data_IF_906901928325
#
_entry.id   IF_906901928325
#
_cell.length_a   1.000
_cell.length_b   1.000
_cell.length_c   1.000
_cell.angle_alpha   90.00
_cell.angle_beta   90.00
_cell.angle_gamma   90.00
#
_symmetry.space_group_name_H-M   'P 1'
#
loop_
_entity.id
_entity.type
_entity.pdbx_description
1 polymer ?
#
# COMPACT_ATOMS: atom_id res chain seq x y z
N UNK A 1 -0.18 -23.73 6.51
CA UNK A 1 -0.69 -23.12 8.08
C UNK A 1 -1.17 -21.42 7.43
N UNK A 2 -2.65 -21.76 7.34
CA UNK A 2 -3.21 -20.28 6.62
C UNK A 2 -2.33 -19.07 7.94
N UNK A 3 -1.75 -18.22 7.12
CA UNK A 3 -1.09 -16.96 8.05
C UNK A 3 -2.63 -16.41 8.22
N UNK A 4 -2.96 -15.80 9.12
CA UNK A 4 -4.11 -15.07 9.98
C UNK A 4 -4.01 -13.67 8.76
N UNK A 5 -2.58 -13.22 8.27
CA UNK A 5 -2.29 -11.98 7.68
C UNK A 5 -2.77 -12.31 5.83
N UNK A 6 -3.44 -13.28 5.93
CA UNK A 6 -4.07 -13.22 4.64
C UNK A 6 -5.54 -13.47 4.10
N UNK A 7 -6.16 -13.90 5.18
CA UNK A 7 -7.80 -13.73 5.32
C UNK A 7 -8.43 -13.06 4.62
N UNK A 8 -7.79 -11.34 4.60
CA UNK A 8 -8.31 -10.28 3.99
C UNK A 8 -8.14 -10.16 2.50
N UNK A 9 -6.89 -10.44 2.10
CA UNK A 9 -6.65 -10.63 0.86
C UNK A 9 -7.37 -11.51 -0.08
N UNK A 10 -7.46 -13.18 0.35
CA UNK A 10 -8.43 -13.62 -0.23
C UNK A 10 -9.52 -13.37 -0.27
N UNK A 11 -10.56 -13.04 1.18
CA UNK A 11 -11.65 -12.16 1.01
C UNK A 11 -12.03 -11.47 -0.19
N UNK A 12 -10.89 -10.21 0.00
CA UNK A 12 -10.76 -9.24 -1.57
C UNK A 12 -10.99 -10.02 -2.78
N UNK A 13 -10.01 -11.22 -2.85
CA UNK A 13 -9.46 -11.85 -4.21
C UNK A 13 -11.30 -12.63 -4.51
N UNK A 14 -11.68 -13.06 -3.10
CA UNK A 14 -13.33 -14.03 -3.94
C UNK A 14 -14.18 -12.72 -4.17
N UNK A 15 -14.59 -11.80 -3.55
CA UNK A 15 -15.29 -10.43 -3.53
C UNK A 15 -14.55 -10.10 -5.31
N UNK A 16 -13.90 -9.84 -5.80
CA UNK A 16 -12.90 -9.60 -7.05
C UNK A 16 -13.90 -10.31 -8.35
N UNK A 17 -13.29 -11.76 -7.93
CA UNK A 17 -14.42 -13.08 -8.64
C UNK A 17 -15.27 -12.66 -8.89
N UNK A 18 -16.31 -12.61 -7.89
CA UNK A 18 -18.09 -12.41 -7.88
C UNK A 18 -18.28 -11.17 -8.42
N UNK A 19 -17.70 -9.92 -8.16
CA UNK A 19 -18.20 -9.33 -9.38
C UNK A 19 -17.50 -9.29 -10.47
N UNK A 20 -16.66 -9.89 -11.16
CA UNK A 20 -16.11 -10.75 -12.65
C UNK A 20 -17.10 -11.71 -13.16
N UNK A 21 -17.43 -12.25 -12.45
CA UNK A 21 -18.80 -13.13 -12.71
C UNK A 21 -20.13 -12.39 -12.57
N UNK A 22 -20.54 -11.50 -12.36
CA UNK A 22 -21.73 -10.31 -12.57
C UNK A 22 -22.42 -11.05 -11.21
N UNK A 23 -21.90 -11.37 -9.94
CA UNK A 23 -22.22 -11.61 -9.07
C UNK A 23 -22.10 -10.63 -8.00
N UNK A 24 -22.76 -9.22 -7.90
CA UNK A 24 -22.28 -8.35 -7.52
C UNK A 24 -22.72 -8.23 -5.86
N UNK A 25 -24.12 -9.00 -5.65
CA UNK A 25 -24.64 -9.36 -4.25
C UNK A 25 -23.29 -10.79 -3.38
N UNK A 26 -22.99 -11.32 -3.79
CA UNK A 26 -22.03 -11.78 -3.03
C UNK A 26 -20.91 -11.11 -2.89
N UNK A 27 -20.45 -10.27 -3.49
CA UNK A 27 -19.06 -9.43 -3.67
C UNK A 27 -19.47 -8.96 -2.49
N UNK A 28 -20.56 -8.39 -2.29
CA UNK A 28 -20.66 -7.49 -1.05
C UNK A 28 -20.83 -7.73 -0.24
N UNK A 29 -21.09 -9.30 0.17
CA UNK A 29 -21.44 -9.87 1.31
C UNK A 29 -19.94 -10.58 2.09
N UNK A 30 -19.20 -10.95 1.00
CA UNK A 30 -17.55 -11.08 1.40
C UNK A 30 -16.86 -9.46 1.79
N UNK A 31 -17.14 -8.48 1.53
CA UNK A 31 -17.18 -7.12 1.71
C UNK A 31 -17.28 -7.09 3.43
N UNK A 32 -18.29 -6.58 3.43
CA UNK A 32 -19.30 -6.78 4.68
C UNK A 32 -18.97 -7.69 5.87
N UNK A 33 -18.20 -8.74 5.03
CA UNK A 33 -17.67 -9.73 6.36
C UNK A 33 -16.56 -9.23 6.74
N UNK A 34 -15.72 -8.41 6.63
CA UNK A 34 -14.39 -7.73 6.94
C UNK A 34 -14.50 -7.06 8.19
N UNK A 35 -14.06 -7.33 9.12
CA UNK A 35 -13.67 -6.80 10.83
C UNK A 35 -13.25 -5.51 10.76
N UNK A 36 -13.71 -4.30 10.32
CA UNK A 36 -13.35 -3.01 10.60
C UNK A 36 -12.30 -3.05 11.83
N UNK A 37 -12.80 -2.79 12.42
CA UNK A 37 -12.63 -2.27 13.97
C UNK A 37 -11.19 -3.13 14.20
N UNK A 38 -10.82 -4.45 14.00
CA UNK A 38 -9.58 -4.71 14.44
C UNK A 38 -8.62 -4.19 13.63
N UNK A 39 -8.77 -3.76 12.51
CA UNK A 39 -7.92 -3.15 11.62
C UNK A 39 -7.55 -1.64 12.01
N UNK A 40 -8.62 -1.16 12.28
CA UNK A 40 -8.43 0.23 13.11
C UNK A 40 -7.64 0.67 14.43
N UNK A 41 -7.76 -0.89 15.42
CA UNK A 41 -7.42 -1.19 16.58
C UNK A 41 -5.97 -0.97 16.30
N UNK A 42 -5.57 -2.05 15.75
CA UNK A 42 -3.79 -2.33 15.18
C UNK A 42 -3.61 -0.97 14.54
N UNK A 43 -3.70 -0.22 13.51
CA UNK A 43 -2.89 0.91 13.49
C UNK A 43 -3.01 2.14 13.90
N UNK A 44 -4.40 2.28 14.93
CA UNK A 44 -3.91 2.94 16.05
C UNK A 44 -3.06 2.87 17.05
N UNK A 45 -2.89 1.55 17.77
CA UNK A 45 -1.49 1.19 18.35
C UNK A 45 0.06 1.16 17.51
N UNK A 46 0.00 0.94 16.25
CA UNK A 46 0.85 1.38 15.89
C UNK A 46 1.98 2.53 15.54
N UNK A 47 0.40 3.27 15.29
CA UNK A 47 0.64 5.02 15.49
C UNK A 47 1.50 5.73 16.78
N UNK A 48 0.64 5.05 17.86
CA UNK A 48 1.14 4.99 19.13
C UNK A 48 2.58 5.02 19.10
N UNK A 49 2.82 3.64 19.08
CA UNK A 49 4.35 2.94 19.25
C UNK A 49 5.18 4.10 17.98
N UNK A 50 4.97 4.00 16.58
CA UNK A 50 6.03 5.16 16.60
C UNK A 50 5.88 6.70 17.04
N UNK A 51 5.02 7.39 17.80
CA UNK A 51 5.38 8.67 18.21
C UNK A 51 6.17 8.49 19.04
N UNK A 52 5.35 7.15 20.15
CA UNK A 52 7.01 7.24 21.45
C UNK A 52 8.18 6.57 21.35
N UNK A 53 8.52 6.39 19.68
CA UNK A 53 9.92 5.89 19.50
C UNK A 53 10.76 7.43 19.02
N UNK A 54 9.47 8.30 18.19
CA UNK A 54 10.16 9.39 17.79
C UNK A 54 10.46 10.33 19.10
N UNK A 55 10.10 10.31 19.97
CA UNK A 55 10.07 10.93 20.74
C UNK A 55 11.39 10.53 21.62
N UNK A 56 11.51 9.39 21.84
CA UNK A 56 12.75 8.56 22.19
C UNK A 56 14.05 9.33 21.20
N UNK A 57 14.12 9.16 19.89
CA UNK A 57 15.13 9.41 19.44
C UNK A 57 15.29 11.07 19.21
N UNK A 58 14.10 11.55 19.46
CA UNK A 58 14.43 13.41 19.98
C UNK A 58 15.26 13.65 20.70
N UNK A 59 15.09 13.35 21.61
CA UNK A 59 15.77 12.81 23.42
C UNK A 59 17.38 12.41 23.12
N UNK A 60 17.57 11.20 22.65
CA UNK A 60 19.31 11.04 22.12
C UNK A 60 19.43 11.90 21.20
N UNK A 61 20.54 12.25 21.64
CA UNK A 61 21.46 13.37 21.22
C UNK A 61 22.11 12.13 19.68
N UNK A 62 21.62 11.51 19.37
CA UNK A 62 22.52 10.93 18.37
C UNK A 62 22.70 11.72 16.98
N UNK A 63 24.09 11.46 17.22
CA UNK A 63 24.76 12.85 15.81
C UNK A 63 23.55 12.52 14.06
N UNK A 64 23.03 13.44 14.28
CA UNK A 64 21.85 13.16 13.35
C UNK A 64 23.07 13.65 11.98
N UNK A 65 23.10 12.38 11.32
CA UNK A 65 23.67 11.65 10.01
C UNK A 65 23.29 13.23 8.52
N UNK A 66 24.13 14.00 9.06
CA UNK A 66 23.88 15.48 8.19
C UNK A 66 22.73 16.10 8.25
N UNK A 67 22.26 17.15 9.23
CA UNK A 67 21.70 17.97 9.24
C UNK A 67 21.36 18.93 7.77
N UNK A 68 23.27 19.12 7.79
CA UNK A 68 23.55 19.96 6.40
C UNK A 68 22.57 19.39 5.43
N UNK A 69 22.46 18.44 4.96
CA UNK A 69 21.65 17.62 3.65
C UNK A 69 20.03 18.03 3.74
N UNK A 70 19.91 17.86 4.98
CA UNK A 70 17.52 17.67 5.16
C UNK A 70 17.69 18.92 4.54
N UNK A 71 17.79 20.45 5.07
CA UNK A 71 18.08 21.92 4.23
C UNK A 71 18.20 21.78 2.87
N UNK A 72 18.73 20.60 2.31
CA UNK A 72 19.49 20.86 0.72
C UNK A 72 18.14 20.28 -0.09
N UNK A 73 17.33 19.97 0.22
CA UNK A 73 16.48 18.94 -0.52
C UNK A 73 15.32 20.47 -0.51
N UNK A 74 14.45 21.07 0.25
CA UNK A 74 13.67 21.92 0.15
C UNK A 74 14.75 23.45 -0.56
N UNK A 75 15.92 23.61 -0.24
CA UNK A 75 16.67 24.73 -0.60
C UNK A 75 16.92 24.62 -2.22
N UNK A 76 17.11 23.24 -2.60
CA UNK A 76 17.64 22.44 -4.02
C UNK A 76 15.95 23.07 -5.25
N UNK A 77 15.16 23.20 -4.62
CA UNK A 77 13.82 23.31 -5.88
C UNK A 77 13.30 22.40 -6.36
N UNK A 78 14.35 20.74 -5.89
CA UNK A 78 13.86 19.64 -6.76
C UNK A 78 12.40 19.16 -6.62
N UNK A 79 11.54 19.36 -7.72
CA UNK A 79 10.66 18.36 -7.71
C UNK A 79 10.25 17.19 -7.33
N UNK A 80 9.30 16.86 -6.03
CA UNK A 80 9.23 15.78 -5.61
C UNK A 80 8.39 14.56 -6.76
N UNK A 81 9.80 14.08 -7.45
CA UNK A 81 9.94 13.31 -7.94
C UNK A 81 8.39 12.35 -8.15
N UNK A 82 7.52 12.20 -8.22
CA UNK A 82 6.63 11.37 -8.38
C UNK A 82 6.77 10.07 -9.29
N UNK A 83 6.99 8.82 -8.63
CA UNK A 83 7.52 7.73 -9.66
C UNK A 83 6.53 7.41 -10.79
N UNK A 84 6.45 7.66 -12.36
CA UNK A 84 5.34 7.21 -12.68
C UNK A 84 4.87 5.68 -12.73
N UNK A 85 3.87 5.33 -13.05
CA UNK A 85 3.08 4.36 -12.53
C UNK A 85 3.32 2.65 -13.34
N UNK A 86 4.06 2.88 -14.76
CA UNK A 86 4.32 1.37 -14.76
C UNK A 86 5.78 1.58 -14.22
N UNK A 87 6.55 1.91 -13.97
CA UNK A 87 8.00 1.71 -13.06
C UNK A 87 7.42 1.50 -11.42
N UNK A 88 6.70 2.00 -10.85
CA UNK A 88 6.12 1.66 -9.30
C UNK A 88 5.19 0.52 -9.40
N UNK A 89 4.41 -0.58 -10.68
CA UNK A 89 3.89 -1.63 -10.53
C UNK A 89 5.12 -2.26 -10.70
N UNK A 90 5.90 -2.29 -11.56
CA UNK A 90 7.60 -2.92 -11.49
C UNK A 90 7.81 -3.34 -10.45
N UNK A 91 7.85 -2.42 -9.82
CA UNK A 91 8.59 -3.07 -8.35
C UNK A 91 7.38 -3.62 -7.77
N UNK A 92 6.04 -3.35 -7.41
CA UNK A 92 5.27 -3.94 -6.84
C UNK A 92 5.31 -5.64 -7.10
N UNK A 93 5.26 -6.05 -8.69
CA UNK A 93 5.25 -6.80 -9.40
C UNK A 93 6.90 -7.69 -8.63
N UNK A 94 7.72 -7.34 -9.26
CA UNK A 94 9.22 -7.81 -8.47
C UNK A 94 8.81 -8.25 -7.43
N UNK A 95 8.48 -7.79 -6.28
CA UNK A 95 8.21 -8.24 -4.49
C UNK A 95 6.87 -8.75 -4.05
N UNK A 96 6.31 -9.22 -5.61
CA UNK A 96 4.86 -10.02 -5.62
C UNK A 96 3.82 -9.53 -4.94
N UNK A 97 3.99 -8.35 -4.91
CA UNK A 97 3.01 -7.50 -4.12
C UNK A 97 2.98 -7.84 -2.33
N UNK A 98 3.80 -8.23 -1.56
CA UNK A 98 4.34 -8.83 -0.42
C UNK A 98 4.80 -7.65 0.04
N UNK A 99 4.28 -7.00 1.24
CA UNK A 99 5.52 -5.92 2.09
C UNK A 99 6.65 -6.35 2.81
N UNK A 100 7.73 -5.98 1.87
CA UNK A 100 9.53 -6.73 2.22
C UNK A 100 9.68 -6.37 3.72
N UNK A 101 8.90 -5.50 5.07
CA UNK A 101 9.30 -5.94 6.09
C UNK A 101 9.57 -7.17 6.67
N UNK A 102 10.22 -7.77 7.36
CA UNK A 102 10.19 -8.68 7.80
C UNK A 102 8.94 -8.97 9.20
N UNK A 103 8.64 -7.83 9.64
CA UNK A 103 7.45 -8.28 10.52
C UNK A 103 6.44 -8.29 9.84
N UNK A 104 6.22 -7.90 9.02
CA UNK A 104 4.76 -7.39 8.10
C UNK A 104 4.35 -8.55 7.49
N UNK A 105 5.34 -9.23 6.41
CA UNK A 105 5.03 -9.42 5.35
C UNK A 105 3.65 -9.73 4.45
N UNK A 106 2.89 -8.69 4.85
CA UNK A 106 1.51 -8.99 4.56
C UNK A 106 1.24 -8.58 3.08
N UNK A 107 0.34 -9.79 2.37
CA UNK A 107 -0.23 -9.71 1.12
C UNK A 107 -0.58 -7.95 0.89
N UNK A 108 -0.07 -7.21 0.06
CA UNK A 108 -0.83 -6.03 -0.35
C UNK A 108 -1.70 -5.90 -1.20
N UNK A 109 -2.92 -5.27 -1.73
CA UNK A 109 -3.38 -4.98 -2.87
C UNK A 109 -3.35 -3.69 -3.88
N UNK A 110 -3.29 -3.83 -4.96
CA UNK A 110 -3.08 -2.92 -6.25
C UNK A 110 -4.10 -1.89 -6.06
N UNK A 111 -4.00 -0.76 -5.30
CA UNK A 111 -5.21 0.04 -4.97
C UNK A 111 -5.75 0.55 -6.08
N UNK A 112 -5.54 0.69 -7.08
CA UNK A 112 -6.33 0.90 -8.56
C UNK A 112 -8.17 -0.44 -8.23
N UNK A 113 -7.56 -1.27 -7.89
CA UNK A 113 -8.09 -2.38 -7.66
C UNK A 113 -9.37 -1.77 -6.71
N UNK A 114 -8.87 -1.46 -5.10
CA UNK A 114 -9.49 -0.91 -4.35
C UNK A 114 -10.15 0.13 -4.27
N UNK A 115 -10.43 1.34 -5.66
CA UNK A 115 -10.62 2.28 -6.11
C UNK A 115 -11.82 2.03 -7.01
N UNK A 116 -11.84 0.72 -7.53
CA UNK A 116 -12.88 0.14 -8.92
C UNK A 116 -14.09 -0.93 -7.43
N UNK A 117 -13.55 -1.33 -6.04
CA UNK A 117 -14.27 -1.88 -5.52
C UNK A 117 -14.80 -0.72 -4.57
N UNK A 118 -14.62 0.50 -4.40
CA UNK A 118 -14.88 1.75 -3.35
C UNK A 118 -15.96 2.29 -4.43
N UNK A 119 -15.91 2.26 -5.90
CA UNK A 119 -16.81 2.83 -6.82
C UNK A 119 -18.14 2.05 -6.64
N UNK A 120 -17.66 0.61 -6.51
CA UNK A 120 -19.35 -0.51 -6.77
C UNK A 120 -19.94 -0.20 -5.48
N UNK A 121 -19.14 -0.32 -4.64
CA UNK A 121 -19.90 -0.86 -3.20
C UNK A 121 -18.73 0.88 -2.28
N UNK A 122 -19.15 2.01 -2.39
CA UNK A 122 -18.84 3.30 -1.57
C UNK A 122 -19.11 3.48 0.05
N UNK A 123 -20.48 2.49 -0.20
CA UNK A 123 -20.73 2.54 1.36
C UNK A 123 -20.18 1.46 2.22
N UNK A 124 -19.99 0.39 1.80
CA UNK A 124 -19.14 -0.32 2.32
C UNK A 124 -17.06 -0.18 2.73
N UNK A 125 -16.79 0.15 1.48
CA UNK A 125 -15.34 1.18 1.13
C UNK A 125 -15.26 2.77 0.67
N UNK A 126 -15.55 3.34 1.43
CA UNK A 126 -15.40 4.90 1.42
C UNK A 126 -14.16 5.34 0.81
N UNK A 127 -13.92 6.01 -0.06
CA UNK A 127 -13.07 6.65 -0.71
C UNK A 127 -12.82 8.30 -1.00
N UNK A 128 -11.79 8.45 -0.46
CA UNK A 128 -11.64 10.28 -0.95
C UNK A 128 -10.35 10.31 -1.46
N UNK A 129 -10.14 11.32 -2.31
CA UNK A 129 -9.29 11.53 -3.23
C UNK A 129 -7.58 12.13 -2.58
N UNK A 130 -8.04 12.53 -1.27
CA UNK A 130 -7.26 13.52 -0.88
C UNK A 130 -6.45 12.39 0.64
N UNK A 131 -6.82 11.02 0.33
CA UNK A 131 -6.54 10.22 1.29
C UNK A 131 -6.47 10.67 2.92
N UNK A 132 -7.39 11.33 3.04
CA UNK A 132 -7.80 11.47 5.13
C UNK A 132 -8.40 10.14 5.55
N UNK A 133 -7.64 10.34 6.61
CA UNK A 133 -8.40 9.39 7.93
C UNK A 133 -9.20 10.78 8.86
N UNK A 134 -10.34 10.23 9.20
CA UNK A 134 -10.97 8.89 8.44
C UNK A 134 -11.64 8.65 7.66
N UNK A 135 -11.88 9.42 6.91
CA UNK A 135 -12.27 9.70 5.67
C UNK A 135 -12.56 8.01 4.35
N UNK A 136 -11.34 7.95 4.25
CA UNK A 136 -10.76 6.66 3.39
C UNK A 136 -11.18 5.02 4.60
N UNK A 137 -11.40 4.57 3.92
CA UNK A 137 -11.80 3.00 4.49
C UNK A 137 -10.56 2.31 4.48
N UNK A 138 -10.20 1.93 6.11
CA UNK A 138 -9.26 0.95 6.51
C UNK A 138 -8.35 0.10 5.58
N UNK A 139 -8.78 -0.31 4.56
CA UNK A 139 -8.02 -1.42 3.78
C UNK A 139 -7.18 -0.45 2.97
N UNK A 140 -7.50 0.85 2.89
CA UNK A 140 -6.21 1.60 1.79
C UNK A 140 -5.12 1.93 2.61
N UNK A 141 -5.02 1.89 4.11
CA UNK A 141 -4.14 2.38 5.23
C UNK A 141 -3.73 0.91 5.67
N UNK A 142 -4.38 -0.27 5.21
CA UNK A 142 -3.71 -1.50 5.93
C UNK A 142 -2.83 -2.34 5.05
N UNK A 143 -3.79 -2.02 3.40
CA UNK A 143 -3.27 -3.52 2.48
C UNK A 143 -3.35 -2.82 1.19
N UNK A 144 -3.57 -1.42 1.15
CA UNK A 144 -2.92 -0.78 -0.03
C UNK A 144 -1.86 -1.12 -0.31
N UNK A 145 -0.91 -1.65 -1.54
CA UNK A 145 0.38 -1.70 -2.00
C UNK A 145 0.93 -0.13 -1.68
N UNK A 146 1.81 0.30 -1.51
CA UNK A 146 2.57 1.71 -1.49
C UNK A 146 4.03 1.10 -1.76
N UNK A 147 4.83 2.67 -2.64
CA UNK A 147 5.92 2.08 -2.73
C UNK A 147 7.00 3.29 -1.70
N UNK A 148 8.01 2.44 -1.03
CA UNK A 148 8.62 2.50 -0.04
C UNK A 148 10.22 3.02 -0.25
N UNK A 149 10.44 4.16 -0.27
CA UNK A 149 12.05 4.33 0.07
C UNK A 149 12.85 3.70 1.28
N UNK A 150 13.67 3.16 1.14
CA UNK A 150 14.66 2.70 2.16
C UNK A 150 15.81 3.68 2.30
N UNK A 151 15.88 4.67 1.97
CA UNK A 151 16.77 5.71 1.86
C UNK A 151 15.36 6.87 1.63
N UNK A 152 14.55 7.52 2.69
CA UNK A 152 14.24 8.57 2.32
C UNK A 152 14.41 9.83 1.42
N UNK A 153 13.49 10.46 0.65
CA UNK A 153 14.53 11.79 0.02
C UNK A 153 14.85 12.76 1.31
N UNK A 154 14.58 13.17 1.87
CA UNK A 154 14.98 13.89 3.54
C UNK A 154 16.44 13.46 3.51
N UNK A 155 16.74 12.45 3.72
CA UNK A 155 18.39 11.73 3.73
C UNK A 155 19.04 11.39 2.20
N UNK A 156 18.65 12.22 1.11
CA UNK A 156 19.54 12.05 -0.02
C UNK A 156 18.83 10.70 -0.74
N UNK A 157 17.72 9.92 -0.48
CA UNK A 157 17.51 8.69 -1.56
C UNK A 157 16.84 9.14 -2.81
N UNK A 158 16.93 8.22 -3.89
CA UNK A 158 16.38 8.73 -4.98
C UNK A 158 15.46 7.25 -5.10
N UNK A 159 14.62 7.81 -6.50
CA UNK A 159 13.29 6.82 -7.11
C UNK A 159 14.35 5.85 -7.98
N UNK A 160 15.46 5.63 -7.67
CA UNK A 160 16.17 4.27 -7.93
C UNK A 160 15.23 3.00 -8.25
N UNK A 161 15.18 2.15 -8.57
CA UNK A 161 14.52 0.63 -8.37
C UNK A 161 14.97 -0.27 -7.33
N UNK A 162 16.30 0.39 -6.89
CA UNK A 162 17.44 -0.53 -6.05
C UNK A 162 16.96 0.53 -4.39
N UNK A 163 16.41 1.70 -4.47
CA UNK A 163 16.16 2.00 -3.36
C UNK A 163 14.73 2.02 -3.22
N UNK A 164 13.58 1.21 -3.99
CA UNK A 164 12.62 1.11 -4.01
C UNK A 164 11.98 -0.43 -3.52
N UNK A 165 11.11 -0.36 -2.92
CA UNK A 165 10.55 -1.33 -2.50
C UNK A 165 8.85 -1.64 -2.07
N UNK A 166 8.54 -2.86 -2.21
CA UNK A 166 6.92 -2.80 -1.68
C UNK A 166 6.70 -2.62 -0.33
N UNK A 167 5.70 -1.72 0.11
CA UNK A 167 5.52 -2.14 1.19
C UNK A 167 3.92 -2.31 1.51
N UNK A 168 3.18 -2.00 2.48
CA UNK A 168 1.89 -1.82 2.38
C UNK A 168 1.77 -0.55 3.65
N UNK A 169 0.72 0.51 3.06
CA UNK A 169 0.65 2.14 3.48
C UNK A 169 1.02 1.96 4.81
N UNK A 170 0.51 1.18 6.00
CA UNK A 170 0.62 0.96 7.08
C UNK A 170 2.22 0.87 7.15
N UNK A 171 3.16 0.02 7.10
CA UNK A 171 4.65 -0.26 7.20
C UNK A 171 5.27 1.47 6.87
N UNK A 172 4.70 1.88 5.54
CA UNK A 172 4.95 3.27 4.84
C UNK A 172 4.69 4.41 5.90
N UNK A 173 3.57 4.46 6.29
CA UNK A 173 3.15 5.35 7.36
C UNK A 173 3.72 5.58 8.47
N UNK A 174 3.97 4.15 8.87
CA UNK A 174 4.72 3.76 10.47
C UNK A 174 6.13 4.42 10.52
N UNK A 175 7.02 4.11 8.89
CA UNK A 175 8.48 4.02 8.37
C UNK A 175 8.24 6.11 8.50
N UNK A 176 7.72 6.15 7.28
CA UNK A 176 7.98 7.49 6.75
C UNK A 176 9.37 7.89 6.69
N UNK A 177 9.82 9.01 7.44
CA UNK A 177 11.37 10.04 7.43
C UNK A 177 12.06 8.62 7.72
N UNK A 178 11.57 7.79 8.88
CA UNK A 178 12.78 7.27 9.95
C UNK A 178 13.78 6.14 8.93
N UNK A 179 14.48 6.07 9.75
CA UNK A 179 14.90 4.18 8.80
C UNK A 179 14.56 3.29 9.44
N UNK A 180 14.67 2.24 8.94
CA UNK A 180 14.37 1.16 9.14
C UNK A 180 15.15 0.30 10.72
N UNK A 181 16.15 1.05 10.61
CA UNK A 181 16.85 0.36 11.99
C UNK A 181 16.73 0.91 12.47
N UNK A 182 16.20 2.35 12.98
CA UNK A 182 15.52 3.04 14.23
C UNK A 182 14.10 2.27 14.51
N UNK A 183 13.58 1.78 13.83
CA UNK A 183 12.45 1.24 13.97
C UNK A 183 12.62 -0.62 14.58
N UNK A 184 13.81 -0.66 14.21
CA UNK A 184 14.37 -1.56 14.71
C UNK A 184 14.01 -3.29 13.11
N UNK A 185 13.76 -2.58 12.19
CA UNK A 185 13.48 -3.28 11.60
C UNK A 185 14.00 -3.90 10.23
N UNK A 186 13.50 -4.81 9.76
CA UNK A 186 14.96 -5.68 8.57
C UNK A 186 13.81 -5.37 7.26
N UNK A 187 14.56 -5.22 6.43
CA UNK A 187 13.92 -5.79 4.63
C UNK A 187 14.40 -7.15 4.55
N UNK A 188 13.30 -7.48 4.84
CA UNK A 188 13.40 -9.08 3.75
C UNK A 188 14.16 -9.34 2.10
N UNK A 189 14.39 -10.45 1.58
CA UNK A 189 14.12 -11.06 0.53
C UNK A 189 13.31 -11.36 -0.04
N UNK A 190 13.23 -10.66 -1.39
CA UNK A 190 11.83 -11.24 -2.44
C UNK A 190 11.15 -13.08 -1.80
N UNK A 191 10.09 -12.75 -1.55
CA UNK A 191 9.80 -14.07 -1.10
C UNK A 191 8.92 -14.44 -2.45
N UNK A 192 8.76 -15.28 -3.00
CA UNK A 192 8.31 -15.92 -4.41
C UNK A 192 6.60 -16.31 -3.63
N UNK A 193 5.62 -15.51 -3.94
CA UNK A 193 4.75 -15.69 -3.84
C UNK A 193 3.79 -15.76 -5.25
N UNK A 194 2.72 -16.50 -5.41
CA UNK A 194 1.87 -16.61 -6.49
C UNK A 194 0.92 -15.09 -6.50
N UNK A 195 0.98 -14.62 -5.28
CA UNK A 195 0.06 -13.28 -4.96
C UNK A 195 0.67 -11.96 -6.09
N UNK A 196 -0.52 -11.42 -6.88
CA UNK A 196 -0.65 -10.43 -7.80
C UNK A 196 -0.66 -8.75 -7.39
N UNK A 197 -1.70 -9.34 -6.22
CA UNK A 197 -2.00 -7.89 -5.80
C UNK A 197 -3.35 -7.65 -6.32
N UNK A 198 -3.86 -8.82 -7.03
CA UNK A 198 -5.24 -8.51 -7.87
C UNK A 198 -5.04 -7.56 -9.11
N UNK A 199 -3.76 -7.19 -9.38
CA UNK A 199 -3.42 -6.44 -10.61
C UNK A 199 -3.90 -6.63 -11.72
N UNK A 200 -3.47 -8.13 -12.19
CA UNK A 200 -4.50 -8.99 -13.58
C UNK A 200 -5.77 -8.77 -13.74
N UNK A 201 -7.25 -8.23 -12.51
CA UNK A 201 -7.66 -8.42 -12.18
C UNK A 201 -8.43 -6.75 -12.48
N UNK A 202 -7.54 -5.80 -12.31
CA UNK A 202 -8.20 -4.75 -12.61
C UNK A 202 -8.56 -4.05 -14.07
N UNK A 203 -8.29 -4.71 -14.90
CA UNK A 203 -9.08 -4.12 -15.81
C UNK A 203 -10.03 -4.27 -16.59
N UNK A 204 -10.61 -6.05 -16.36
CA UNK A 204 -11.88 -6.58 -16.03
C UNK A 204 -13.09 -5.91 -15.13
N UNK A 205 -12.38 -5.29 -14.08
CA UNK A 205 -13.01 -4.54 -13.18
C UNK A 205 -13.42 -2.98 -12.94
N UNK A 206 -12.49 -2.22 -14.10
CA UNK A 206 -12.76 -1.17 -14.60
C UNK A 206 -13.87 -1.31 -15.66
N UNK A 207 -14.15 -2.56 -16.38
CA UNK A 207 -14.85 -2.55 -17.48
C UNK A 207 -16.46 -2.43 -16.93
N UNK A 208 -16.34 -3.10 -15.92
CA UNK A 208 -17.19 -3.68 -15.28
C UNK A 208 -18.16 -2.16 -14.31
N UNK A 209 -16.79 -1.18 -13.91
CA UNK A 209 -17.40 0.21 -12.71
C UNK A 209 -17.66 1.00 -14.19
N UNK A 210 -17.09 1.00 -15.52
CA UNK A 210 -18.03 1.97 -16.88
C UNK A 210 -19.19 1.25 -16.93
N UNK A 211 -19.13 0.05 -17.56
CA UNK A 211 -20.69 -0.65 -17.45
C UNK A 211 -22.01 -0.39 -16.62
N UNK A 212 -21.30 -0.48 -14.98
CA UNK A 212 -22.59 0.17 -14.03
C UNK A 212 -22.45 1.46 -14.19
N UNK A 213 -22.07 2.96 -15.45
CA UNK A 213 -21.98 4.17 -15.46
C UNK A 213 -21.77 5.09 -14.46
N UNK A 214 -20.57 4.46 -13.60
CA UNK A 214 -19.74 5.05 -12.78
C UNK A 214 -18.51 5.74 -13.34
N UNK A 215 -18.05 6.70 -13.12
CA UNK A 215 -16.55 7.59 -13.87
C UNK A 215 -15.90 6.49 -13.26
N UNK A 216 -15.02 6.31 -14.86
CA UNK A 216 -14.57 4.72 -14.79
C UNK A 216 -12.77 5.50 -14.17
N UNK A 217 -12.17 4.31 -13.38
CA UNK A 217 -10.36 4.65 -13.31
C UNK A 217 -9.70 4.45 -14.57
N UNK A 218 -9.83 5.14 -14.87
CA UNK A 218 -8.71 4.53 -16.07
C UNK A 218 -7.18 4.79 -16.28
N UNK A 219 -6.77 3.13 -16.32
CA UNK A 219 -5.71 3.08 -17.05
C UNK A 219 -4.58 2.30 -15.96
N UNK A 220 -3.98 1.19 -16.06
CA UNK A 220 -2.93 1.00 -16.61
C UNK A 220 -3.26 -0.65 -17.22
N UNK A 221 -2.72 -0.58 -18.41
CA UNK A 221 -2.88 -1.92 -19.32
C UNK A 221 -2.14 -3.19 -19.09
N UNK A 222 -2.33 -4.49 -18.05
CA UNK A 222 -1.35 -5.56 -17.81
C UNK A 222 -1.24 -5.93 -19.10
N UNK A 223 0.07 -5.95 -19.22
CA UNK A 223 0.36 -7.19 -20.44
C UNK A 223 0.58 -8.35 -19.91
N UNK A 224 0.32 -9.07 -20.10
CA UNK A 224 0.32 -10.51 -19.53
C UNK A 224 2.27 -10.62 -19.57
N UNK A 225 3.07 -11.06 -18.65
CA UNK A 225 4.19 -11.37 -19.18
C UNK A 225 4.00 -13.01 -19.77
N UNK A 226 4.81 -12.66 -21.06
CA UNK A 226 4.93 -14.42 -22.41
C UNK A 226 5.82 -15.06 -21.31
N UNK A 227 5.42 -15.96 -20.73
CA UNK A 227 6.93 -17.08 -20.03
C UNK A 227 7.77 -16.83 -21.31
#
# INVERSE_FOLDING_TARGET
MSNDQDVIPDLLCRAVNCVLRGEPRAARSLIASIDQSALVADRKSALRRRRSKLASAFLEDRPRRNREDSNGWAARGQPRMTVPRSPMLAIFQRDHFVCRYQHCRRRTVYVPVLRALSALFPDLIPYQKNWRPPEDHILYWTYGASLEHLISFPHGGTSDPSNLITACYHCNEIKNMLWADDLGWVVSDVCVDDWDGLSCSHPGLSEFVAAAGRPGLHGASCHPLSR
#
